data_IF_397181862269
#
_entry.id   IF_397181862269
#
_cell.length_a   1.000
_cell.length_b   1.000
_cell.length_c   1.000
_cell.angle_alpha   90.00
_cell.angle_beta   90.00
_cell.angle_gamma   90.00
#
_symmetry.space_group_name_H-M   'P 1'
#
loop_
_entity.id
_entity.type
_entity.pdbx_description
1 polymer ?
#
# COMPACT_ATOMS: atom_id res chain seq x y z
N UNK A 1 -5.00 22.29 -20.05
CA UNK A 1 -4.50 22.85 -18.72
C UNK A 1 -5.59 22.14 -17.05
N UNK A 2 -6.44 22.12 -17.06
CA UNK A 2 -7.36 21.87 -16.09
C UNK A 2 -6.83 19.96 -16.00
N UNK A 3 -6.84 19.01 -17.19
CA UNK A 3 -6.28 17.89 -17.14
C UNK A 3 -4.91 17.35 -16.52
N UNK A 4 -4.20 18.25 -16.97
CA UNK A 4 -2.55 17.93 -16.44
C UNK A 4 -3.02 18.05 -14.91
N UNK A 5 -3.51 19.57 -14.71
CA UNK A 5 -4.00 19.67 -12.79
C UNK A 5 -4.01 18.60 -12.19
N UNK A 6 -5.07 17.68 -13.01
CA UNK A 6 -5.87 16.59 -12.09
C UNK A 6 -4.50 15.49 -12.42
N UNK A 7 -4.15 15.31 -13.64
CA UNK A 7 -3.33 14.14 -13.12
C UNK A 7 -1.97 14.25 -12.17
N UNK A 8 -1.79 15.77 -12.16
CA UNK A 8 -0.56 15.75 -11.01
C UNK A 8 -1.01 15.98 -9.43
N UNK A 9 -2.20 16.42 -9.20
CA UNK A 9 -2.81 15.86 -8.26
C UNK A 9 -3.00 14.41 -7.63
N UNK A 10 -3.53 14.27 -8.10
CA UNK A 10 -3.55 12.16 -8.14
C UNK A 10 -2.40 11.89 -7.86
N UNK A 11 -1.04 11.67 -8.55
CA UNK A 11 -0.02 11.73 -8.55
C UNK A 11 0.66 12.04 -7.31
N UNK A 12 0.61 13.06 -6.58
CA UNK A 12 0.41 13.69 -5.61
C UNK A 12 0.19 12.43 -4.22
N UNK A 13 -1.62 12.83 -4.25
CA UNK A 13 -2.22 12.37 -3.29
C UNK A 13 -1.36 10.66 -2.96
N UNK A 14 -1.72 9.42 -5.02
CA UNK A 14 -0.85 8.25 -5.07
C UNK A 14 0.40 8.43 -3.91
N UNK A 15 1.47 9.52 -3.97
CA UNK A 15 2.59 9.39 -3.67
C UNK A 15 2.76 9.64 -2.16
N UNK A 16 1.92 10.37 -1.44
CA UNK A 16 1.69 10.65 -0.21
C UNK A 16 0.74 9.74 0.38
N UNK A 17 0.31 8.92 -0.14
CA UNK A 17 -1.09 8.31 0.39
C UNK A 17 -0.39 6.43 0.89
N UNK A 18 0.33 6.20 -0.49
CA UNK A 18 0.50 4.87 -0.39
C UNK A 18 1.09 3.89 0.90
N UNK A 19 2.48 4.42 1.25
CA UNK A 19 3.10 4.04 2.67
C UNK A 19 2.83 4.46 3.90
N UNK A 20 2.13 5.88 3.56
CA UNK A 20 1.44 5.81 4.55
C UNK A 20 0.19 5.07 5.51
N UNK A 21 -0.67 4.48 6.67
CA UNK A 21 -0.96 3.58 7.00
C UNK A 21 -2.25 4.31 6.57
N UNK A 22 -3.09 5.12 5.69
CA UNK A 22 -4.23 5.72 5.57
C UNK A 22 -5.02 5.33 4.23
N UNK A 23 -4.22 4.48 3.27
CA UNK A 23 -4.96 3.92 1.66
C UNK A 23 -5.50 5.15 0.84
N UNK A 24 -4.09 4.80 0.04
CA UNK A 24 -4.29 5.13 -1.21
C UNK A 24 -5.33 4.90 -2.04
N UNK A 25 -5.49 3.90 -1.98
CA UNK A 25 -7.37 3.60 -2.69
C UNK A 25 -8.50 4.24 -2.58
N UNK A 26 -8.18 4.89 -1.01
CA UNK A 26 -9.17 5.44 -0.94
C UNK A 26 -9.44 6.66 -1.18
N UNK A 27 -8.07 7.43 -0.86
CA UNK A 27 -7.99 8.92 -1.28
C UNK A 27 -8.13 9.47 -3.25
N UNK A 28 -7.46 8.03 -3.85
CA UNK A 28 -8.01 8.42 -4.99
C UNK A 28 -9.08 8.23 -5.12
N UNK A 29 -9.88 7.43 -5.20
CA UNK A 29 -11.45 7.01 -5.56
C UNK A 29 -12.22 8.60 -4.82
N UNK A 30 -11.78 8.99 -3.73
CA UNK A 30 -12.42 10.05 -3.00
C UNK A 30 -12.48 11.35 -4.30
N UNK A 31 -10.86 11.51 -4.56
CA UNK A 31 -10.52 12.82 -5.02
C UNK A 31 -10.81 12.21 -6.53
N UNK A 32 -10.80 11.22 -7.36
CA UNK A 32 -11.45 11.15 -8.57
C UNK A 32 -13.28 11.24 -8.36
N UNK A 33 -13.72 11.34 -7.35
CA UNK A 33 -15.33 11.29 -7.11
C UNK A 33 -15.64 12.88 -6.77
N UNK A 34 -14.56 13.38 -6.32
CA UNK A 34 -14.91 15.23 -5.98
C UNK A 34 -14.17 15.72 -7.14
N UNK A 35 -13.91 15.62 -8.22
CA UNK A 35 -13.65 16.25 -9.59
C UNK A 35 -12.20 16.42 -10.21
N UNK A 36 -11.70 15.32 -9.51
CA UNK A 36 -10.55 14.98 -10.19
C UNK A 36 -10.71 14.43 -11.80
N UNK A 37 -11.80 13.09 -11.23
CA UNK A 37 -12.13 12.59 -12.67
C UNK A 37 -12.07 11.03 -12.54
N UNK A 38 -12.89 10.42 -12.95
CA UNK A 38 -12.04 8.90 -12.66
C UNK A 38 -11.21 8.61 -13.99
N UNK A 39 -10.40 7.90 -13.51
CA UNK A 39 -9.12 7.06 -14.33
C UNK A 39 -8.99 5.75 -14.80
N UNK A 40 -8.48 5.38 -15.56
CA UNK A 40 -8.31 3.81 -15.59
C UNK A 40 -7.62 2.83 -14.56
N UNK A 41 -7.75 1.82 -14.37
CA UNK A 41 -7.01 0.73 -13.55
C UNK A 41 -5.91 1.10 -14.01
N UNK A 42 -5.01 0.94 -15.32
CA UNK A 42 -4.29 1.23 -15.46
C UNK A 42 -3.38 1.91 -14.80
N UNK A 43 -3.78 3.30 -15.16
CA UNK A 43 -3.58 4.79 -14.53
C UNK A 43 -3.17 4.62 -13.31
N UNK A 44 -4.24 3.99 -12.51
CA UNK A 44 -4.02 4.07 -11.04
C UNK A 44 -2.74 2.99 -10.49
N UNK A 45 -3.00 1.66 -11.31
CA UNK A 45 -1.77 1.12 -10.73
C UNK A 45 -0.91 1.39 -11.18
N UNK A 46 -0.64 2.18 -12.48
CA UNK A 46 0.57 2.31 -13.00
C UNK A 46 1.39 4.10 -12.08
N UNK A 47 0.60 4.74 -11.55
CA UNK A 47 1.11 5.66 -10.70
C UNK A 47 1.53 5.26 -8.97
N UNK A 48 0.84 4.16 -8.90
CA UNK A 48 1.47 3.44 -7.93
C UNK A 48 2.79 2.76 -7.90
N UNK A 49 3.00 2.18 -9.27
CA UNK A 49 4.39 1.83 -9.54
C UNK A 49 5.18 3.11 -9.63
N UNK A 50 5.07 4.06 -9.64
CA UNK A 50 5.79 5.25 -9.68
C UNK A 50 6.43 5.16 -8.09
N UNK A 51 5.07 5.27 -6.82
CA UNK A 51 5.68 4.97 -6.05
C UNK A 51 6.16 3.99 -5.52
N UNK A 52 6.50 3.00 -5.64
CA UNK A 52 6.99 1.52 -5.32
C UNK A 52 8.37 1.76 -6.08
N UNK A 53 8.61 2.44 -7.26
CA UNK A 53 10.05 2.77 -7.30
C UNK A 53 10.71 3.68 -6.51
N UNK A 54 10.21 4.66 -6.00
CA UNK A 54 10.61 4.98 -4.53
C UNK A 54 10.79 4.51 -3.70
N UNK A 55 10.12 3.35 -3.12
CA UNK A 55 10.62 2.49 -1.68
C UNK A 55 11.97 1.88 -2.79
N UNK A 56 11.50 0.96 -4.01
CA UNK A 56 12.98 0.54 -4.63
C UNK A 56 13.87 1.22 -4.23
N UNK A 57 14.24 2.43 -4.81
CA UNK A 57 15.47 3.37 -4.54
C UNK A 57 15.91 4.02 -3.18
N UNK A 58 14.75 3.82 -2.74
CA UNK A 58 15.45 4.00 -1.08
C UNK A 58 15.90 3.12 -0.46
N UNK A 59 15.66 1.71 -0.95
CA UNK A 59 16.29 0.39 -0.15
C UNK A 59 17.07 0.02 -0.67
N UNK A 60 17.91 0.51 -2.16
CA UNK A 60 18.65 0.01 -3.17
C UNK A 60 19.73 -0.86 -2.46
N UNK A 61 20.30 0.02 -1.18
CA UNK A 61 21.25 -1.07 -0.81
C UNK A 61 20.69 -2.48 -0.08
N UNK A 62 19.93 -2.09 0.69
CA UNK A 62 19.17 -3.33 1.36
C UNK A 62 18.58 -4.70 0.18
N UNK A 63 18.46 -4.09 -0.75
CA UNK A 63 17.91 -4.88 -1.74
C UNK A 63 18.67 -5.68 -2.60
N UNK A 64 20.37 -5.05 -2.65
CA UNK A 64 21.12 -5.37 -3.14
C UNK A 64 22.06 -6.40 -2.13
N UNK A 65 22.01 -5.96 -0.93
CA UNK A 65 23.01 -6.50 -0.19
C UNK A 65 21.94 -7.89 -0.14
N UNK A 66 20.92 -8.31 0.06
CA UNK A 66 19.86 -9.61 0.47
C UNK A 66 19.90 -10.16 -1.14
N UNK A 67 20.13 -9.56 -2.54
CA UNK A 67 20.52 -10.17 -3.25
C UNK A 67 21.84 -10.93 -3.52
N UNK A 68 22.82 -10.27 -3.37
CA UNK A 68 24.56 -10.36 -3.19
C UNK A 68 24.96 -11.34 -2.15
N UNK A 69 24.58 -10.97 -1.05
CA UNK A 69 25.51 -11.49 0.58
C UNK A 69 24.37 -12.73 0.98
N UNK A 70 23.25 -13.30 -0.07
CA UNK A 70 23.10 -14.67 -0.19
C UNK A 70 23.70 -16.03 1.11
N UNK A 71 25.22 -15.66 0.74
CA UNK A 71 25.62 -16.66 1.65
C UNK A 71 25.59 -16.37 3.18
N UNK A 72 25.77 -15.02 3.42
CA UNK A 72 24.75 -15.01 4.64
C UNK A 72 23.68 -15.74 5.21
N UNK A 73 23.67 -16.53 6.05
CA UNK A 73 22.33 -17.12 6.87
C UNK A 73 20.78 -16.35 7.22
N UNK A 74 21.45 -15.20 7.94
CA UNK A 74 20.48 -13.73 8.16
C UNK A 74 19.82 -13.31 7.07
N UNK A 75 20.44 -12.79 5.65
CA UNK A 75 19.85 -12.46 4.49
C UNK A 75 19.06 -13.41 3.53
N UNK A 76 19.57 -14.74 3.76
CA UNK A 76 19.13 -16.03 3.11
C UNK A 76 17.39 -15.71 3.80
N UNK A 77 17.67 -15.99 5.38
CA UNK A 77 16.60 -16.62 5.98
C UNK A 77 15.43 -15.41 5.43
N UNK A 78 15.70 -13.85 6.29
CA UNK A 78 14.73 -13.11 5.23
C UNK A 78 14.61 -12.86 4.29
N UNK A 79 15.22 -13.08 3.20
CA UNK A 79 15.08 -13.00 1.67
C UNK A 79 13.65 -14.39 1.39
N UNK A 80 14.23 -15.55 2.38
CA UNK A 80 13.27 -16.27 2.11
C UNK A 80 11.82 -16.08 2.70
N UNK A 81 11.91 -15.51 3.25
CA UNK A 81 10.45 -14.98 4.35
C UNK A 81 9.57 -14.16 3.46
N UNK A 82 10.86 -13.09 2.42
CA UNK A 82 9.93 -11.81 2.05
C UNK A 82 9.44 -12.70 0.30
N UNK A 83 9.91 -13.86 0.16
CA UNK A 83 9.69 -14.39 -1.35
C UNK A 83 8.04 -15.77 -0.62
N UNK A 84 8.74 -16.02 0.69
CA UNK A 84 7.37 -16.76 0.97
C UNK A 84 5.99 -15.61 1.18
N UNK A 85 6.50 -14.94 1.93
CA UNK A 85 5.25 -13.54 2.00
C UNK A 85 4.51 -13.30 0.76
N UNK A 86 5.83 -12.64 -0.21
CA UNK A 86 5.23 -12.42 -1.79
C UNK A 86 4.55 -13.43 -2.16
N UNK A 87 4.98 -14.78 -2.12
CA UNK A 87 4.15 -16.00 -3.22
C UNK A 87 2.52 -16.23 -2.58
N UNK A 88 2.48 -16.18 -1.57
CA UNK A 88 1.17 -16.12 -0.49
C UNK A 88 0.58 -15.57 -1.01
N UNK A 89 0.59 -14.06 -1.02
CA UNK A 89 -0.04 -12.98 -2.21
C UNK A 89 -0.66 -13.46 -3.37
N UNK A 90 0.46 -13.67 -4.18
CA UNK A 90 -0.10 -14.16 -5.69
C UNK A 90 -0.54 -14.70 -5.39
N UNK A 91 -0.75 -16.45 -4.92
CA UNK A 91 -1.44 -17.50 -5.14
C UNK A 91 -3.17 -17.25 -4.40
N UNK A 92 -2.71 -16.41 -3.38
CA UNK A 92 -4.32 -16.04 -3.03
C UNK A 92 -5.16 -15.01 -3.62
N UNK A 93 -4.02 -14.24 -3.94
CA UNK A 93 -4.89 -12.81 -5.28
C UNK A 93 -5.24 -13.62 -6.95
N UNK A 94 -4.58 -14.56 -7.03
CA UNK A 94 -5.34 -15.41 -8.27
C UNK A 94 -6.24 -16.33 -8.05
N UNK A 95 -6.44 -16.81 -6.69
CA UNK A 95 -7.90 -17.05 -5.98
C UNK A 95 -9.06 -16.47 -5.64
N UNK A 96 -8.48 -15.34 -5.31
CA UNK A 96 -9.38 -13.87 -4.89
C UNK A 96 -9.80 -13.69 -6.48
N UNK A 97 -9.31 -13.26 -7.45
CA UNK A 97 -9.52 -12.98 -8.78
C UNK A 97 -10.25 -13.69 -9.60
N UNK A 98 -10.20 -15.02 -9.46
CA UNK A 98 -10.53 -16.29 -9.85
C UNK A 98 -12.38 -16.78 -9.52
N UNK A 99 -12.43 -16.01 -7.91
CA UNK A 99 -14.08 -15.81 -7.53
C UNK A 99 -14.59 -14.73 -7.86
N UNK A 100 -13.98 -14.27 -8.63
CA UNK A 100 -14.71 -12.82 -9.04
C UNK A 100 -14.90 -11.69 -7.89
N UNK A 101 -14.21 -11.48 -7.22
CA UNK A 101 -14.18 -10.76 -6.16
C UNK A 101 -13.89 -9.39 -6.55
N UNK A 102 -15.10 -8.42 -6.90
CA UNK A 102 -14.74 -6.90 -7.20
C UNK A 102 -14.32 -5.85 -6.31
N UNK A 103 -13.46 -4.87 -6.50
CA UNK A 103 -13.57 -3.68 -5.47
C UNK A 103 -14.88 -3.07 -5.71
N UNK A 104 -15.13 -2.48 -4.49
CA UNK A 104 -16.58 -1.75 -4.44
C UNK A 104 -15.89 -0.32 -5.02
N UNK A 105 -16.80 -0.37 -5.97
CA UNK A 105 -16.85 1.27 -6.72
C UNK A 105 -17.43 2.54 -5.88
N UNK A 106 -17.89 1.84 -4.71
CA UNK A 106 -18.57 3.09 -4.25
C UNK A 106 -18.00 3.70 -2.56
N UNK A 107 -17.85 5.29 -2.29
CA UNK A 107 -17.55 5.92 -1.19
C UNK A 107 -17.77 4.80 -0.10
N UNK A 108 -19.00 4.21 0.36
CA UNK A 108 -19.22 4.06 1.86
C UNK A 108 -18.38 3.06 2.12
N UNK A 109 -18.21 1.64 1.47
CA UNK A 109 -17.16 0.13 2.00
C UNK A 109 -16.13 1.20 2.40
N UNK A 110 -15.37 2.20 1.29
CA UNK A 110 -14.08 2.90 1.79
C UNK A 110 -13.91 3.50 3.15
N UNK A 111 -15.34 4.31 3.41
CA UNK A 111 -15.60 4.72 4.58
C UNK A 111 -15.46 4.07 6.16
N UNK A 112 -15.87 3.21 5.96
CA UNK A 112 -15.85 1.94 6.67
C UNK A 112 -15.01 1.47 7.00
N UNK A 113 -13.96 0.92 5.75
CA UNK A 113 -12.69 0.26 5.90
C UNK A 113 -11.84 1.63 6.22
N UNK A 114 -11.55 2.70 6.14
CA UNK A 114 -11.11 4.06 7.02
C UNK A 114 -11.16 3.54 8.36
N UNK A 115 -12.55 3.78 8.84
CA UNK A 115 -12.92 4.08 10.84
C UNK A 115 -12.56 2.81 10.96
N UNK A 116 -13.00 1.26 10.42
CA UNK A 116 -12.38 -0.09 10.91
C UNK A 116 -10.78 -0.15 10.92
N UNK A 117 -10.31 0.46 10.36
CA UNK A 117 -8.59 -0.07 9.83
C UNK A 117 -7.96 1.06 10.86
N UNK A 118 -8.93 2.80 11.44
CA UNK A 118 -8.32 3.47 11.99
C UNK A 118 -8.24 3.08 13.90
N UNK A 119 -9.67 2.78 14.12
CA UNK A 119 -9.32 1.66 15.47
C UNK A 119 -8.54 0.56 15.19
N UNK A 120 -8.61 -0.33 14.42
CA UNK A 120 -7.47 -1.42 14.16
C UNK A 120 -6.15 -1.16 14.59
N UNK A 121 -5.82 -0.14 13.98
CA UNK A 121 -4.31 0.87 14.56
C UNK A 121 -3.99 1.05 15.63
N UNK A 122 -4.86 1.56 16.33
CA UNK A 122 -4.91 2.36 17.77
C UNK A 122 -4.92 1.10 18.76
N UNK A 123 -5.57 -0.27 18.42
CA UNK A 123 -5.58 -1.04 19.39
C UNK A 123 -4.48 -1.66 19.05
N UNK A 124 -3.66 -2.06 17.72
CA UNK A 124 -2.85 -2.85 17.15
C UNK A 124 -1.39 -1.98 18.37
N UNK A 125 -0.83 -0.94 18.21
CA UNK A 125 -0.41 0.07 18.81
C UNK A 125 -0.51 0.30 20.54
N UNK A 126 -1.18 -0.22 20.59
CA UNK A 126 -1.74 -0.71 22.21
C UNK A 126 -1.41 -1.73 22.72
N UNK A 127 -1.63 -2.64 21.97
CA UNK A 127 -0.68 -3.93 22.17
C UNK A 127 0.53 -3.93 21.69
N UNK A 128 1.12 -3.50 20.85
CA UNK A 128 2.54 -3.99 20.38
C UNK A 128 3.30 -2.68 21.36
N UNK A 129 2.84 -2.42 22.07
CA UNK A 129 3.48 -1.52 23.11
C UNK A 129 3.63 -2.02 24.58
N UNK A 130 2.62 -3.29 24.85
CA UNK A 130 3.07 -3.83 26.06
C UNK A 130 4.20 -5.27 26.03
N UNK A 131 4.46 -5.11 24.44
CA UNK A 131 5.45 -6.28 23.93
C UNK A 131 7.09 -6.15 24.22
N UNK A 132 7.99 -6.55 24.24
CA UNK A 132 9.43 -6.36 23.77
C UNK A 132 9.70 -5.88 22.88
N UNK A 133 11.01 -5.35 22.72
CA UNK A 133 10.93 -4.80 21.41
C UNK A 133 11.93 -5.61 20.75
N UNK A 134 11.37 -6.03 19.66
CA UNK A 134 11.86 -7.08 18.21
C UNK A 134 12.38 -6.89 17.40
N UNK A 135 12.98 -6.65 16.72
CA UNK A 135 13.43 -6.33 15.39
C UNK A 135 13.45 -7.99 14.59
N UNK A 136 13.37 -8.78 15.08
CA UNK A 136 13.69 -10.16 13.86
C UNK A 136 12.37 -10.51 13.59
N UNK A 137 12.47 -10.78 11.73
CA UNK A 137 11.32 -10.83 11.44
C UNK A 137 11.12 -12.53 11.66
N UNK A 138 9.96 -13.34 12.01
CA UNK A 138 9.50 -14.98 12.12
C UNK A 138 8.51 -15.35 10.54
N UNK A 139 9.21 -16.29 10.58
CA UNK A 139 8.43 -17.18 10.11
C UNK A 139 6.81 -16.79 9.94
N UNK A 140 5.99 -16.44 11.04
CA UNK A 140 4.33 -16.47 11.18
C UNK A 140 4.59 -14.94 10.88
N UNK A 141 5.74 -14.25 11.12
CA UNK A 141 4.90 -12.20 10.92
C UNK A 141 5.40 -12.74 9.07
N UNK A 142 6.24 -13.60 8.76
CA UNK A 142 6.09 -13.45 7.00
C UNK A 142 5.00 -14.04 6.21
N UNK A 143 4.53 -15.15 6.93
CA UNK A 143 2.90 -16.13 6.88
C UNK A 143 1.84 -15.16 6.80
N UNK A 144 1.90 -14.30 8.19
CA UNK A 144 0.43 -13.25 8.30
C UNK A 144 0.68 -11.88 7.36
N UNK A 145 2.03 -11.47 7.23
CA UNK A 145 1.96 -10.28 6.24
C UNK A 145 1.68 -11.13 4.89
N UNK A 146 1.62 -12.12 4.02
CA UNK A 146 1.27 -12.19 3.08
C UNK A 146 0.06 -12.21 2.76
N UNK A 147 -0.83 -12.81 4.11
CA UNK A 147 -2.26 -12.74 4.45
C UNK A 147 -2.77 -11.68 4.18
N UNK A 148 -2.35 -10.96 5.16
CA UNK A 148 -2.81 -9.64 5.41
C UNK A 148 -2.77 -8.82 4.22
N UNK A 149 -2.21 -8.82 3.37
CA UNK A 149 -1.57 -7.99 1.54
C UNK A 149 -2.90 -8.45 1.27
N UNK A 150 -3.85 -10.12 1.21
CA UNK A 150 -4.83 -9.86 0.25
C UNK A 150 -5.90 -9.57 1.06
N UNK A 151 -6.10 -9.87 2.33
CA UNK A 151 -7.23 -9.15 3.38
C UNK A 151 -7.51 -7.28 2.61
N UNK A 152 -6.41 -6.70 2.67
CA UNK A 152 -5.94 -5.77 2.32
C UNK A 152 -6.56 -5.22 0.54
N UNK A 153 -6.62 -6.18 -0.41
CA UNK A 153 -6.90 -6.39 -1.33
C UNK A 153 -8.50 -6.21 -1.81
N UNK A 154 -8.61 -7.28 -0.95
CA UNK A 154 -9.91 -7.56 -0.77
C UNK A 154 -11.11 -6.43 -0.96
N UNK A 155 -10.68 -5.62 0.36
CA UNK A 155 -11.18 -4.56 0.95
C UNK A 155 -10.66 -2.62 0.99
N UNK A 156 -11.05 -2.04 -0.55
CA UNK A 156 -10.68 -1.20 -0.66
C UNK A 156 -10.97 -0.32 0.87
N UNK A 157 -9.77 0.78 0.88
CA UNK A 157 -9.74 1.61 2.21
C UNK A 157 -9.16 0.89 3.26
N UNK A 158 -8.56 -0.32 3.30
CA UNK A 158 -8.16 -1.41 4.34
C UNK A 158 -6.39 -0.87 4.38
N UNK A 159 -5.67 0.16 3.36
CA UNK A 159 -4.42 0.37 3.41
C UNK A 159 -3.50 -0.72 3.29
N UNK A 160 -2.77 -0.85 2.69
CA UNK A 160 -1.96 -2.43 2.49
C UNK A 160 -0.89 -2.27 3.25
N UNK A 161 -0.43 -1.14 3.39
CA UNK A 161 0.78 -1.02 3.88
C UNK A 161 0.43 -0.66 5.87
N UNK A 162 -0.58 -0.43 5.94
CA UNK A 162 -1.40 -0.41 7.01
C UNK A 162 -1.76 -2.03 7.94
N UNK A 163 -2.46 -2.77 6.84
CA UNK A 163 -2.62 -3.78 7.18
C UNK A 163 -1.35 -4.93 7.69
N UNK A 164 -0.52 -4.52 6.68
CA UNK A 164 0.81 -6.02 6.84
C UNK A 164 1.84 -4.93 7.61
N UNK A 165 2.22 -3.75 8.16
CA UNK A 165 3.08 -3.15 9.27
C UNK A 165 2.41 -3.63 10.61
N UNK A 166 0.93 -3.65 10.62
CA UNK A 166 0.43 -3.99 12.29
C UNK A 166 -0.04 -5.26 12.53
N UNK A 167 0.12 -6.14 11.10
CA UNK A 167 0.22 -7.62 11.23
C UNK A 167 1.45 -8.19 11.63
N UNK A 168 2.93 -7.64 11.47
CA UNK A 168 3.79 -7.68 11.09
C UNK A 168 4.07 -7.60 13.36
N UNK A 169 3.74 -6.09 13.67
CA UNK A 169 3.83 -5.78 15.09
C UNK A 169 2.89 -6.74 15.86
N UNK A 170 2.16 -7.55 15.90
CA UNK A 170 1.15 -8.15 16.34
C UNK A 170 1.71 -10.06 16.30
N UNK A 171 1.93 -9.90 15.17
CA UNK A 171 2.69 -11.25 14.84
C UNK A 171 4.16 -11.74 15.46
N UNK A 172 4.96 -10.59 15.98
CA UNK A 172 5.68 -11.29 16.47
C UNK A 172 6.99 -9.76 16.35
N UNK A 173 6.86 -9.19 15.34
CA UNK A 173 8.05 -7.97 15.06
C UNK A 173 7.59 -6.54 15.62
N UNK A 174 7.67 -6.32 16.89
CA UNK A 174 6.91 -5.47 17.92
C UNK A 174 7.27 -3.90 17.37
N UNK A 175 9.12 -4.13 17.01
CA UNK A 175 9.39 -2.75 16.10
C UNK A 175 8.73 -1.82 15.13
N UNK A 176 8.41 -1.00 15.17
CA UNK A 176 8.03 0.03 13.81
C UNK A 176 8.57 -0.32 12.96
N UNK A 177 10.18 0.35 12.50
CA UNK A 177 11.07 0.39 11.91
C UNK A 177 11.03 -1.16 11.06
N UNK A 178 11.56 -2.01 11.54
CA UNK A 178 11.68 -3.32 11.39
C UNK A 178 9.95 -4.03 10.43
N UNK A 179 8.92 -3.88 11.23
CA UNK A 179 7.93 -3.97 10.64
C UNK A 179 7.83 -3.03 9.61
N UNK A 180 7.91 -1.95 9.45
CA UNK A 180 7.34 -1.18 8.55
C UNK A 180 8.56 -1.48 7.21
N UNK A 181 9.99 -1.95 7.23
CA UNK A 181 10.55 -1.90 6.26
C UNK A 181 10.68 -3.23 5.68
N UNK A 182 10.06 -4.37 6.57
CA UNK A 182 9.75 -6.06 6.07
C UNK A 182 8.20 -5.20 5.10
N UNK A 183 7.27 -4.70 5.48
CA UNK A 183 6.05 -4.68 4.80
C UNK A 183 6.36 -4.12 3.50
N UNK A 184 7.57 -2.55 3.71
CA UNK A 184 7.74 -1.91 2.38
C UNK A 184 8.58 -2.69 0.96
N UNK A 185 9.42 -4.07 1.87
CA UNK A 185 10.53 -4.61 0.77
C UNK A 185 9.49 -5.57 0.28
N UNK A 186 8.47 -6.80 0.80
CA UNK A 186 7.26 -7.58 0.57
C UNK A 186 6.27 -6.82 -0.34
N UNK A 187 6.37 -5.39 -0.09
CA UNK A 187 5.53 -4.54 -1.16
C UNK A 187 6.09 -4.80 -2.65
N UNK A 188 7.59 -4.07 -2.60
CA UNK A 188 7.92 -4.16 -4.12
C UNK A 188 7.92 -4.94 -4.61
N UNK A 189 7.88 -6.49 -4.89
CA UNK A 189 7.28 -7.26 -5.41
C UNK A 189 6.23 -7.63 -5.75
N UNK A 190 4.90 -7.47 -4.76
CA UNK A 190 4.29 -7.42 -4.93
C UNK A 190 3.13 -6.67 -5.92
N UNK A 191 3.72 -5.28 -5.63
CA UNK A 191 2.89 -4.28 -6.36
C UNK A 191 3.52 -3.61 -8.02
N UNK A 192 4.43 -4.74 -8.23
CA UNK A 192 5.14 -4.47 -9.44
C UNK A 192 4.65 -5.62 -10.24
N UNK A 193 3.97 -7.03 -9.31
CA UNK A 193 3.12 -7.83 -10.30
C UNK A 193 2.06 -7.56 -10.36
N UNK A 194 1.24 -6.91 -9.68
CA UNK A 194 0.21 -6.19 -9.84
C UNK A 194 -0.30 -5.06 -10.54
N UNK A 195 0.83 -4.40 -11.43
CA UNK A 195 1.05 -3.14 -12.22
C UNK A 195 1.75 -4.33 -13.54
N UNK A 196 2.43 -5.19 -13.87
CA UNK A 196 2.46 -5.96 -14.57
C UNK A 196 1.29 -6.58 -15.50
N UNK A 197 0.41 -7.32 -14.40
CA UNK A 197 -0.45 -8.32 -14.73
C UNK A 197 -1.66 -6.97 -15.10
N UNK A 198 -2.14 -5.82 -14.56
CA UNK A 198 -2.89 -5.04 -14.76
C UNK A 198 -2.38 -4.37 -16.33
N UNK A 199 -1.50 -4.01 -17.01
CA UNK A 199 -0.76 -3.45 -18.09
C UNK A 199 -0.96 -4.79 -19.24
N UNK A 200 -0.59 -6.36 -18.79
CA UNK A 200 -0.65 -7.18 -19.99
C UNK A 200 -1.97 -7.33 -20.11
N UNK A 201 -3.20 -7.07 -19.38
CA UNK A 201 -4.82 -7.37 -19.65
C UNK A 201 -5.02 -5.80 -20.43
N UNK A 202 -4.86 -4.91 -20.18
CA UNK A 202 -5.29 -3.84 -21.26
C UNK A 202 -4.72 -3.94 -22.62
N UNK A 203 -3.10 -4.73 -22.55
CA UNK A 203 -2.55 -5.01 -23.58
C UNK A 203 -3.11 -6.15 -24.92
N UNK A 204 -3.62 -6.54 -24.36
CA UNK A 204 -4.53 -8.24 -24.58
C UNK A 204 -5.65 -8.09 -24.95
N UNK A 205 -6.41 -6.92 -24.11
CA UNK A 205 -8.19 -6.74 -24.57
C UNK A 205 -8.01 -5.51 -25.37
N UNK A 206 -6.88 -4.47 -25.67
CA UNK A 206 -7.06 -4.01 -27.25
C UNK A 206 -7.26 -2.58 -26.45
N UNK A 207 -7.38 -2.37 -24.79
CA UNK A 207 -7.57 -0.95 -24.61
C UNK A 207 -6.27 -0.13 -24.23
N UNK A 208 -4.74 -0.37 -25.09
CA UNK A 208 -4.00 0.69 -25.19
C UNK A 208 -4.30 1.51 -25.85
N UNK A 209 -4.96 1.72 -26.99
CA UNK A 209 -4.65 2.51 -27.29
C UNK A 209 -5.38 3.77 -26.55
N UNK A 210 -6.68 3.44 -26.29
CA UNK A 210 -7.41 4.20 -25.54
C UNK A 210 -6.68 4.93 -24.36
N UNK A 211 -5.46 4.14 -23.73
CA UNK A 211 -4.90 5.01 -22.83
C UNK A 211 -4.41 6.48 -22.85
N UNK A 212 -4.10 7.30 -22.09
CA UNK A 212 -3.32 8.57 -22.14
C UNK A 212 -2.40 7.96 -21.28
N UNK A 213 -1.06 7.72 -22.40
CA UNK A 213 0.10 7.54 -21.32
C UNK A 213 1.04 8.37 -21.24
N UNK A 214 0.64 9.51 -21.56
CA UNK A 214 1.23 10.91 -21.12
C UNK A 214 0.90 11.15 -19.82
N UNK A 215 -0.49 11.25 -19.51
CA UNK A 215 -0.58 11.22 -17.79
C UNK A 215 -0.65 10.42 -17.56
N UNK A 216 -0.28 9.22 -17.59
CA UNK A 216 0.39 7.75 -17.02
C UNK A 216 1.60 8.26 -16.40
N UNK A 217 2.27 8.35 -17.40
CA UNK A 217 4.38 8.96 -17.34
C UNK A 217 4.52 10.66 -16.18
N UNK A 218 3.25 11.14 -16.41
CA UNK A 218 3.43 12.42 -15.15
C UNK A 218 2.93 11.97 -14.73
N UNK A 219 2.13 11.18 -13.93
CA UNK A 219 1.24 10.66 -13.18
C UNK A 219 2.39 9.76 -12.06
N UNK A 220 2.72 8.88 -12.93
CA UNK A 220 4.27 8.16 -12.31
C UNK A 220 5.55 8.80 -11.73
N UNK A 221 5.55 9.80 -12.50
CA UNK A 221 7.19 10.74 -12.23
C UNK A 221 6.49 11.38 -11.04
N UNK A 222 5.45 11.88 -10.98
CA UNK A 222 5.23 13.06 -9.79
C UNK A 222 5.10 12.34 -8.37
N UNK A 223 3.84 10.47 -8.69
CA UNK A 223 4.21 9.96 -7.45
C UNK A 223 5.37 9.88 -6.93
N UNK A 224 6.25 9.15 -8.51
CA UNK A 224 7.39 8.77 -7.49
C UNK A 224 8.39 9.66 -6.47
N UNK A 225 8.66 11.09 -6.84
CA UNK A 225 9.00 11.60 -6.54
C UNK A 225 8.64 12.39 -5.10
N UNK A 226 7.19 12.54 -4.74
CA UNK A 226 6.45 12.78 -3.49
C UNK A 226 6.34 11.34 -2.71
N UNK A 227 6.50 10.23 -3.19
CA UNK A 227 6.92 8.72 -2.35
C UNK A 227 8.08 8.94 -1.79
N UNK A 228 8.73 9.40 -3.08
CA UNK A 228 10.58 9.28 -2.11
C UNK A 228 10.60 10.33 -1.30
N UNK A 229 9.66 11.53 -1.40
CA UNK A 229 10.08 12.39 0.36
C UNK A 229 9.11 11.96 1.53
N UNK A 230 7.95 12.23 0.92
CA UNK A 230 7.05 11.14 2.21
C UNK A 230 7.77 10.11 2.51
N UNK A 231 8.08 8.72 2.07
CA UNK A 231 8.96 7.73 3.08
C UNK A 231 10.09 8.12 3.86
N UNK A 232 10.74 8.90 3.09
CA UNK A 232 12.30 9.59 4.07
C UNK A 232 12.11 10.04 4.97
N UNK A 233 10.80 10.96 5.00
CA UNK A 233 9.91 11.39 5.96
C UNK A 233 9.39 10.36 7.42
N UNK A 234 8.76 9.17 6.82
CA UNK A 234 8.23 8.30 7.13
C UNK A 234 9.03 7.55 8.15
N UNK A 235 9.97 7.26 7.36
CA UNK A 235 10.96 6.25 8.07
C UNK A 235 11.72 7.21 9.08
N UNK A 236 12.02 8.37 9.19
CA UNK A 236 12.48 9.30 10.18
C UNK A 236 11.32 9.41 11.71
N UNK A 237 10.21 9.69 10.87
CA UNK A 237 8.51 9.77 12.04
C UNK A 237 9.14 8.36 12.83
N UNK A 238 8.76 7.40 12.18
CA UNK A 238 7.79 6.14 13.23
C UNK A 238 8.75 5.75 13.93
N UNK A 239 10.68 6.62 14.09
CA UNK A 239 11.50 6.47 15.30
C UNK A 239 11.48 6.67 16.29
N UNK A 240 10.59 7.65 16.79
CA UNK A 240 10.04 8.91 17.83
C UNK A 240 8.79 8.93 17.97
N UNK A 241 7.80 8.59 16.99
CA UNK A 241 7.12 8.41 17.53
C UNK A 241 6.11 7.20 16.75
N UNK A 242 4.57 7.43 17.42
CA UNK A 242 3.61 6.24 17.21
C UNK A 242 2.35 6.64 15.89
N UNK A 243 2.01 5.98 15.70
CA UNK A 243 1.29 6.24 13.87
C UNK A 243 -0.32 6.07 14.63
N UNK A 244 -0.23 6.77 16.05
CA UNK A 244 -1.39 7.34 16.34
C UNK A 244 -2.33 8.32 15.85
N UNK A 245 -1.53 9.41 15.07
CA UNK A 245 -1.90 10.70 14.49
C UNK A 245 -2.53 9.85 13.48
N UNK A 246 -2.08 8.88 12.13
CA UNK A 246 -2.61 8.29 11.17
C UNK A 246 -3.93 7.43 11.14
N UNK A 247 -4.06 7.34 12.49
CA UNK A 247 -5.08 6.46 13.22
C UNK A 247 -6.64 7.29 13.37
N UNK A 248 -5.93 8.12 14.11
CA UNK A 248 -7.20 9.41 14.17
C UNK A 248 -7.50 10.37 13.08
N UNK A 249 -6.34 10.44 11.78
CA UNK A 249 -7.07 10.56 10.66
C UNK A 249 -8.01 10.29 9.68
N UNK A 250 -7.26 8.80 9.69
CA UNK A 250 -8.27 7.55 9.36
C UNK A 250 -9.85 7.45 9.63
N UNK A 251 -10.22 7.58 10.91
CA UNK A 251 -11.31 8.05 11.87
C UNK A 251 -11.87 8.94 11.50
N UNK A 252 -11.46 10.37 11.66
CA UNK A 252 -11.83 11.55 11.52
C UNK A 252 -12.65 11.19 9.51
N UNK A 253 -11.31 11.00 8.66
CA UNK A 253 -11.85 11.18 7.42
C UNK A 253 -13.07 10.01 7.24
N UNK A 254 -12.94 8.96 7.76
CA UNK A 254 -14.09 7.76 7.67
C UNK A 254 -15.78 7.75 8.15
N UNK A 255 -15.26 9.09 9.45
CA UNK A 255 -16.35 9.94 10.01
C UNK A 255 -17.23 10.49 9.22
N UNK A 256 -16.27 11.71 8.53
CA UNK A 256 -16.71 12.57 7.51
C UNK A 256 -17.22 11.96 6.52
N UNK A 257 -16.48 11.16 6.17
CA UNK A 257 -17.59 10.72 4.64
C UNK A 257 -18.89 9.75 5.12
N UNK A 258 -18.87 8.98 5.98
CA UNK A 258 -20.08 8.63 6.43
C UNK A 258 -21.13 9.39 6.87
N UNK A 259 -20.45 11.02 7.20
CA UNK A 259 -21.45 11.44 7.63
C UNK A 259 -22.09 12.53 6.28
N UNK A 260 -21.31 12.66 5.84
CA UNK A 260 -21.43 13.66 4.14
C UNK A 260 -21.95 13.13 3.23
N UNK A 261 -21.68 11.95 2.45
CA UNK A 261 -22.09 11.31 1.71
C UNK A 261 -23.44 10.56 1.88
N UNK A 262 -24.49 11.02 1.75
CA UNK A 262 -25.89 9.92 1.42
C UNK A 262 -25.56 8.37 1.54
N UNK A 263 -26.79 7.78 2.68
CA UNK A 263 -26.79 6.53 2.34
C UNK A 263 -26.89 6.35 0.29
N UNK A 264 -26.33 5.46 0.00
CA UNK A 264 -26.43 5.11 -1.59
C UNK A 264 -25.71 5.84 -2.34
N UNK A 265 -24.88 6.75 -2.59
CA UNK A 265 -23.90 7.31 -3.37
C UNK A 265 -22.42 6.55 -3.48
#
# INVERSE_FOLDING_TARGET
MHDLIRVLLLGIIEGVTEFLPISSTGHLLIAEDFGLGARSDLFNVGIQAGAILAITLIYWKRIWQLLTQWRERSNRDYLCKLLVAFLITCVLGIVVTHYGFKLPETITPIAWALLIGGFWILAAEAVAARQADRKDITWRVAILVGIAQIVAGIFPGTSRSGATIFTAMLAGTSNRAAATEFSFLVGIPTMYAATAYELLKVLKHGGAAHEDWTALIVGFVVSLVVAFIVVKWLLGYIRTHRFTWFAMYRIALGAALLLLIPNGA
#
